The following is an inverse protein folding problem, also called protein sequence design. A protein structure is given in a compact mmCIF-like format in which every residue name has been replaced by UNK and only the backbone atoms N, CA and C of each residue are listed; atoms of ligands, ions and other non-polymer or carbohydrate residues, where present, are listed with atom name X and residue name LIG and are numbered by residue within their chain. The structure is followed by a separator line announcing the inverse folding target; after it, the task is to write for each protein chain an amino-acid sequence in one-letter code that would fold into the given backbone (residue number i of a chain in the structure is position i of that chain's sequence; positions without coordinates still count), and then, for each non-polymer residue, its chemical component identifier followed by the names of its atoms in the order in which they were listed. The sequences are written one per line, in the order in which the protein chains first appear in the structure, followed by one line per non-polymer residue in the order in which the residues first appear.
data_IF_842874888384
#
_entry.id   IF_842874888384
#
_cell.length_a   1.000
_cell.length_b   1.000
_cell.length_c   1.000
_cell.angle_alpha   90.00
_cell.angle_beta   90.00
_cell.angle_gamma   90.00
#
_symmetry.space_group_name_H-M   'P 1'
#
loop_
_entity.id
_entity.type
_entity.pdbx_description
1 polymer ?
#
# COMPACT_ATOMS: atom_id res chain seq x y z
N UNK A 1 17.38 5.54 2.43
CA UNK A 1 17.04 3.86 2.54
C UNK A 1 15.92 3.77 3.47
N UNK A 2 15.09 3.09 3.75
CA UNK A 2 14.04 2.49 4.48
C UNK A 2 15.09 1.45 5.41
N UNK A 3 14.08 1.17 6.41
CA UNK A 3 13.94 -0.18 7.47
C UNK A 3 14.41 -1.26 6.30
N UNK A 4 13.39 -1.62 5.70
CA UNK A 4 13.19 -2.85 4.88
C UNK A 4 14.04 -3.06 3.57
N UNK A 5 14.66 -1.97 3.75
CA UNK A 5 15.69 -1.65 2.48
C UNK A 5 16.59 -3.14 1.88
N UNK A 6 16.86 -4.05 2.90
CA UNK A 6 17.61 -5.19 3.12
C UNK A 6 16.72 -7.03 2.66
N UNK A 7 15.68 -6.37 2.70
CA UNK A 7 14.60 -7.48 2.49
C UNK A 7 14.28 -7.65 1.59
N UNK A 8 14.04 -9.17 0.88
CA UNK A 8 13.93 -9.60 -0.71
C UNK A 8 12.69 -10.11 -0.65
N UNK A 9 11.80 -9.91 -1.41
CA UNK A 9 11.24 -9.32 -2.61
C UNK A 9 12.06 -7.79 -2.50
N UNK A 10 12.91 -7.17 -3.10
CA UNK A 10 13.13 -5.99 -2.85
C UNK A 10 11.90 -4.68 -2.92
N UNK A 11 11.85 -4.96 -3.95
CA UNK A 11 10.49 -3.97 -5.04
C UNK A 11 9.51 -3.76 -4.05
N UNK A 12 8.97 -4.93 -3.13
CA UNK A 12 7.50 -5.41 -2.98
C UNK A 12 7.65 -5.00 -1.32
N UNK A 13 8.98 -4.96 -0.65
CA UNK A 13 9.29 -4.25 0.65
C UNK A 13 9.65 -2.69 0.73
N UNK A 14 9.83 -2.49 -0.79
CA UNK A 14 10.17 -0.91 -0.81
C UNK A 14 8.51 -0.30 -1.09
N UNK A 15 8.00 -1.15 -1.93
CA UNK A 15 6.08 -0.56 -1.68
C UNK A 15 5.43 -0.65 -0.63
N UNK A 16 5.55 -1.92 -0.01
CA UNK A 16 5.28 -1.79 1.62
C UNK A 16 5.67 -0.81 2.53
N UNK A 17 6.92 -0.40 2.34
CA UNK A 17 7.30 0.88 3.27
C UNK A 17 6.68 2.16 2.62
N UNK A 18 6.66 1.96 1.64
CA UNK A 18 5.98 3.45 1.13
C UNK A 18 4.63 3.77 1.39
N UNK A 19 3.79 2.33 1.09
CA UNK A 19 2.60 2.59 1.99
C UNK A 19 2.36 2.95 3.50
N UNK A 20 2.78 2.18 3.86
CA UNK A 20 3.14 2.05 5.83
C UNK A 20 3.30 3.73 5.98
N UNK A 21 4.09 4.62 5.19
CA UNK A 21 4.30 5.84 5.51
C UNK A 21 3.28 6.92 5.42
N UNK A 22 2.36 6.65 4.76
CA UNK A 22 1.19 6.96 4.19
C UNK A 22 -0.37 6.58 5.71
N UNK A 23 -0.45 7.37 6.26
CA UNK A 23 -1.96 7.45 7.15
C UNK A 23 -3.00 6.54 6.16
N UNK A 24 -3.52 5.79 6.25
CA UNK A 24 -4.83 4.94 5.65
C UNK A 24 -5.69 3.96 6.29
N UNK A 25 -6.29 4.85 7.21
CA UNK A 25 -7.10 4.10 8.31
C UNK A 25 -8.73 4.03 7.42
N UNK A 26 -9.21 3.58 7.60
CA UNK A 26 -10.80 2.97 6.80
C UNK A 26 -11.61 4.19 6.34
N UNK A 27 -11.10 4.96 7.34
CA UNK A 27 -12.50 6.48 7.08
C UNK A 27 -11.33 7.75 6.65
N UNK A 28 -10.03 7.79 6.31
CA UNK A 28 -9.01 8.54 5.85
C UNK A 28 -8.08 7.77 4.62
N UNK A 29 -8.79 7.63 3.74
CA UNK A 29 -8.15 6.73 1.98
C UNK A 29 -7.85 7.72 1.24
N UNK A 30 -7.95 8.81 1.36
CA UNK A 30 -7.51 9.84 0.05
C UNK A 30 -6.32 9.58 0.08
N UNK A 31 -5.11 10.02 0.89
CA UNK A 31 -3.67 9.89 0.65
C UNK A 31 -3.51 8.64 0.15
N UNK A 32 -4.06 7.23 0.23
CA UNK A 32 -3.75 6.43 -0.22
C UNK A 32 -4.08 6.27 -1.48
N UNK A 33 -5.17 6.93 -2.10
CA UNK A 33 -5.57 6.98 -3.23
C UNK A 33 -5.10 7.53 -4.30
N UNK A 34 -4.60 9.12 -4.13
CA UNK A 34 -3.71 9.76 -5.04
C UNK A 34 -2.75 8.61 -4.84
N UNK A 35 -2.16 8.01 -3.59
CA UNK A 35 -0.64 7.67 -4.25
C UNK A 35 -0.99 6.53 -5.19
N UNK A 36 -2.10 5.76 -4.91
CA UNK A 36 -2.29 4.32 -6.10
C UNK A 36 -2.20 5.24 -7.81
N UNK A 37 -2.82 6.31 -7.63
CA UNK A 37 -3.40 6.63 -8.80
C UNK A 37 -1.83 7.62 -9.40
N UNK A 38 -0.80 8.03 -8.47
CA UNK A 38 0.61 8.39 -8.62
C UNK A 38 0.75 7.67 -9.52
N UNK A 39 1.27 6.39 -8.80
CA UNK A 39 1.99 5.01 -9.14
C UNK A 39 1.71 4.85 -10.17
N UNK A 40 0.49 4.63 -10.57
CA UNK A 40 -0.15 4.11 -12.04
C UNK A 40 0.50 5.24 -13.23
N UNK A 41 0.42 6.37 -12.66
CA UNK A 41 0.54 7.69 -13.89
C UNK A 41 2.48 7.44 -13.72
N UNK A 42 3.15 7.16 -12.90
CA UNK A 42 4.86 7.37 -12.99
C UNK A 42 5.30 5.88 -13.75
N UNK A 43 3.91 4.72 -13.99
CA UNK A 43 4.26 3.47 -14.96
C UNK A 43 3.72 3.59 -15.92
N UNK A 44 3.34 4.57 -16.40
CA UNK A 44 2.41 5.27 -17.73
C UNK A 44 0.88 4.20 -17.75
N UNK A 45 0.57 3.77 -17.23
CA UNK A 45 -0.56 3.12 -16.98
C UNK A 45 -1.93 4.25 -16.95
N UNK A 46 -3.12 3.78 -17.63
CA UNK A 46 -4.35 3.67 -17.99
C UNK A 46 -5.01 3.91 -16.38
N UNK A 47 -5.73 4.91 -15.36
CA UNK A 47 -6.07 4.61 -14.82
C UNK A 47 -7.48 5.70 -14.28
N UNK A 48 -8.13 4.87 -13.24
CA UNK A 48 -9.65 5.78 -12.82
C UNK A 48 -9.49 6.10 -11.46
N UNK A 49 -10.10 6.79 -10.75
CA UNK A 49 -10.41 6.92 -9.28
C UNK A 49 -11.39 7.62 -9.61
N UNK A 50 -12.43 6.75 -8.42
CA UNK A 50 -13.93 7.52 -8.11
C UNK A 50 -13.96 8.22 -6.73
N UNK A 51 -14.95 8.62 -6.13
CA UNK A 51 -15.09 9.37 -5.35
C UNK A 51 -15.09 8.63 -3.95
N UNK A 52 -15.29 7.31 -3.77
CA UNK A 52 -15.07 6.55 -2.99
C UNK A 52 -14.14 6.38 -2.32
N UNK A 53 -12.47 6.69 -3.18
CA UNK A 53 -11.51 6.83 -3.13
C UNK A 53 -11.18 4.96 -4.02
N UNK A 54 -12.14 4.38 -4.80
CA UNK A 54 -11.64 2.91 -5.22
C UNK A 54 -10.65 3.63 -6.65
N UNK A 55 -9.47 3.15 -6.59
CA UNK A 55 -8.45 3.23 -8.15
C UNK A 55 -8.58 1.88 -8.92
N UNK A 56 -8.42 2.10 -9.77
CA UNK A 56 -8.17 1.08 -11.08
C UNK A 56 -6.93 1.62 -12.04
N UNK A 57 -6.32 0.93 -11.81
CA UNK A 57 -4.83 0.91 -12.80
C UNK A 57 -4.90 -0.91 -13.84
N UNK A 58 -4.84 0.01 -15.30
CA UNK A 58 -5.09 -1.04 -16.12
C UNK A 58 -3.68 -0.81 -16.95
N UNK A 59 -3.01 -1.77 -17.17
CA UNK A 59 -1.56 -2.66 -17.75
C UNK A 59 -1.83 -3.17 -18.79
N UNK A 60 -1.62 -3.07 -20.09
CA UNK A 60 -1.68 -3.35 -21.22
C UNK A 60 -1.19 -4.94 -21.23
N UNK A 61 -2.02 -5.71 -22.22
CA UNK A 61 -1.25 -7.20 -22.45
C UNK A 61 0.15 -7.25 -22.73
N UNK A 62 0.71 -8.22 -22.56
CA UNK A 62 2.25 -8.47 -22.75
C UNK A 62 2.00 -8.80 -24.40
N UNK A 63 3.01 -8.74 -25.18
CA UNK A 63 3.35 -9.07 -26.77
C UNK A 63 2.98 -10.59 -26.67
N UNK A 64 2.28 -11.30 -27.79
CA UNK A 64 1.35 -12.38 -27.79
C UNK A 64 0.34 -12.63 -27.27
N UNK A 65 -0.34 -11.99 -25.94
CA UNK A 65 -1.22 -12.17 -25.13
C UNK A 65 -2.63 -11.26 -25.38
N UNK A 66 -2.69 -10.57 -26.62
CA UNK A 66 -2.96 -9.06 -26.60
C UNK A 66 -4.74 -9.90 -26.65
N UNK A 67 -5.33 -10.99 -27.32
CA UNK A 67 -6.57 -11.52 -27.18
C UNK A 67 -7.02 -12.46 -26.03
N UNK A 68 -5.62 -12.25 -24.96
CA UNK A 68 -6.27 -13.19 -23.95
C UNK A 68 -7.64 -12.95 -23.12
N UNK A 69 -8.28 -13.27 -22.22
CA UNK A 69 -8.93 -12.37 -21.29
C UNK A 69 -7.97 -12.25 -19.79
N UNK A 70 -8.73 -10.91 -19.74
CA UNK A 70 -8.41 -9.53 -18.74
C UNK A 70 -8.80 -10.35 -17.44
N UNK A 71 -7.49 -10.23 -16.49
CA UNK A 71 -7.20 -10.91 -14.94
C UNK A 71 -7.27 -9.57 -14.40
N UNK A 72 -8.61 -9.45 -13.28
CA UNK A 72 -8.07 -8.66 -12.27
C UNK A 72 -7.27 -9.03 -11.01
N UNK A 73 -6.56 -8.10 -10.71
CA UNK A 73 -5.99 -7.96 -9.30
C UNK A 73 -6.83 -7.10 -8.23
N UNK A 74 -7.19 -7.70 -7.26
CA UNK A 74 -7.81 -7.04 -6.17
C UNK A 74 -7.27 -6.99 -5.15
N UNK A 75 -7.37 -5.66 -4.19
CA UNK A 75 -7.14 -5.44 -2.81
C UNK A 75 -7.33 -4.42 -2.32
N UNK A 76 -7.45 -4.01 -1.13
CA UNK A 76 -8.69 -3.15 -0.09
C UNK A 76 -6.81 -2.37 0.43
N UNK A 77 -7.06 -0.29 0.01
CA UNK A 77 -5.80 -0.16 0.83
C UNK A 77 -6.50 0.64 2.23
N UNK A 78 -7.06 0.54 2.53
CA UNK A 78 -7.08 1.14 4.21
C UNK A 78 -6.66 -0.02 5.39
N UNK A 79 -6.77 0.38 6.14
CA UNK A 79 -6.44 -0.49 7.50
C UNK A 79 -7.36 -0.56 8.91
N UNK A 80 -7.40 -1.28 9.49
CA UNK A 80 -7.86 -0.68 11.03
C UNK A 80 -6.84 0.05 11.75
N UNK A 81 -6.98 0.92 12.01
CA UNK A 81 -6.53 1.62 13.53
C UNK A 81 -6.51 1.77 14.23
N UNK A 82 -5.46 0.47 15.11
CA UNK A 82 -5.85 0.62 16.74
C UNK A 82 -3.94 0.98 16.98
N UNK A 83 -4.09 1.39 18.62
CA UNK A 83 -2.16 1.28 19.10
C UNK A 83 -2.72 0.60 20.00
N UNK A 84 -1.49 0.37 20.99
CA UNK A 84 -1.41 0.03 22.35
C UNK A 84 -1.74 1.43 23.25
N UNK A 85 -1.91 1.05 24.22
CA UNK A 85 -2.52 1.90 25.78
C UNK A 85 -0.70 2.83 26.19
N UNK A 86 -1.12 3.97 25.91
CA UNK A 86 -0.01 4.93 26.00
C UNK A 86 1.32 5.34 24.59
N UNK A 87 0.64 4.41 23.06
CA UNK A 87 1.05 4.95 22.33
C UNK A 87 0.57 6.17 21.97
N UNK A 88 1.27 7.33 21.85
CA UNK A 88 0.95 9.09 21.16
C UNK A 88 0.93 8.91 20.28
N UNK A 89 0.80 8.10 18.80
CA UNK A 89 0.92 8.17 17.72
C UNK A 89 -0.54 8.59 17.40
N UNK A 90 -0.29 9.69 16.58
CA UNK A 90 -1.56 10.08 15.57
C UNK A 90 -2.22 9.20 14.73
N UNK A 91 -3.02 8.46 14.73
CA UNK A 91 -2.84 7.55 13.37
C UNK A 91 -3.99 8.12 11.90
N UNK A 92 -4.25 9.06 12.46
CA UNK A 92 -5.06 10.04 11.04
C UNK A 92 -3.61 10.89 10.19
N UNK A 93 -2.76 11.05 11.17
CA UNK A 93 -1.62 12.07 10.67
C UNK A 93 -0.25 11.52 10.11
N UNK A 94 -0.02 10.29 10.89
CA UNK A 94 1.59 9.34 11.68
C UNK A 94 1.14 8.37 10.53
N UNK A 95 2.38 8.07 9.71
CA UNK A 95 2.47 6.79 8.86
C UNK A 95 3.15 5.66 9.97
N UNK A 96 3.17 4.28 9.45
CA UNK A 96 3.67 3.30 11.02
C UNK A 96 5.18 3.44 10.97
N UNK A 97 5.60 3.31 12.22
CA UNK A 97 6.99 2.95 12.40
C UNK A 97 7.36 1.54 12.86
N UNK A 98 7.68 1.37 11.77
CA UNK A 98 8.01 -0.37 11.22
C UNK A 98 9.41 -0.37 12.05
N UNK A 99 9.78 -1.74 12.14
CA UNK A 99 10.25 -2.59 12.76
C UNK A 99 10.46 -4.32 12.04
N UNK A 100 11.71 -4.65 12.20
CA UNK A 100 12.25 -6.53 11.54
C UNK A 100 12.69 -6.40 12.68
N UNK A 101 11.84 -8.07 13.27
CA UNK A 101 12.49 -8.99 13.85
C UNK A 101 12.86 -10.21 13.52
N UNK A 102 13.74 -10.49 12.98
CA UNK A 102 13.89 -11.83 12.56
C UNK A 102 13.06 -11.79 11.33
N UNK A 103 12.17 -12.99 11.15
CA UNK A 103 11.59 -13.25 10.01
C UNK A 103 10.29 -12.30 9.66
N UNK A 104 10.28 -11.26 10.68
CA UNK A 104 8.55 -10.79 11.43
C UNK A 104 8.89 -9.20 10.63
N UNK A 105 8.00 -8.66 10.48
CA UNK A 105 8.08 -7.19 9.79
C UNK A 105 6.43 -6.40 10.77
N UNK A 106 6.91 -5.51 11.71
CA UNK A 106 6.23 -4.75 11.91
C UNK A 106 5.79 -3.76 12.70
N UNK A 107 4.61 -3.29 13.27
CA UNK A 107 4.87 -1.74 13.88
C UNK A 107 4.50 -1.46 15.06
N UNK A 108 5.49 -0.51 15.28
CA UNK A 108 5.83 -0.11 16.93
C UNK A 108 4.45 0.38 17.83
N UNK A 109 3.97 -0.25 18.43
CA UNK A 109 2.49 0.24 19.64
C UNK A 109 1.23 0.18 18.77
N UNK A 110 1.02 -0.16 17.17
CA UNK A 110 0.26 -0.06 16.35
C UNK A 110 -0.11 -1.08 15.57
N UNK A 111 -1.30 -1.25 15.18
CA UNK A 111 -2.03 -2.04 14.12
C UNK A 111 -0.54 -2.01 12.76
N UNK A 112 -0.81 -3.16 12.11
CA UNK A 112 -0.08 -2.81 10.47
C UNK A 112 -1.05 -3.31 9.44
N UNK A 113 -0.74 -2.57 8.55
CA UNK A 113 -1.74 -2.85 6.80
C UNK A 113 -1.11 -3.46 6.29
N UNK A 114 -1.84 -3.59 5.36
CA UNK A 114 -1.46 -4.33 3.58
C UNK A 114 -0.88 -5.82 3.76
N UNK A 115 -1.71 -6.32 4.88
CA UNK A 115 -1.95 -8.08 4.82
C UNK A 115 -2.49 -8.44 3.50
N UNK A 116 -3.31 -7.55 2.69
CA UNK A 116 -3.93 -8.44 1.74
C UNK A 116 -3.40 -8.54 0.41
N UNK A 117 -1.88 -7.90 0.36
CA UNK A 117 -1.01 -8.30 -0.99
C UNK A 117 -1.25 -7.03 -1.67
N UNK A 118 -1.30 -6.01 -0.89
CA UNK A 118 -1.55 -4.58 -2.30
C UNK A 118 -0.19 -4.14 -2.85
N UNK A 119 0.92 -4.64 -2.07
CA UNK A 119 2.03 -3.73 -2.35
C UNK A 119 2.30 -5.15 -3.19
#
# INVERSE_FOLDING_TARGET
MGILSNLEPKRVFEIFEEMCAIPHGSTNTKAISDWCVAFGEKLGLEHYQDEANNVILIAPATPGYEDAPAVILQGHVDMVCEKEAGCAKDMDKEGLDLFVDGDLVGAKGTTLGGDDGIA
#
